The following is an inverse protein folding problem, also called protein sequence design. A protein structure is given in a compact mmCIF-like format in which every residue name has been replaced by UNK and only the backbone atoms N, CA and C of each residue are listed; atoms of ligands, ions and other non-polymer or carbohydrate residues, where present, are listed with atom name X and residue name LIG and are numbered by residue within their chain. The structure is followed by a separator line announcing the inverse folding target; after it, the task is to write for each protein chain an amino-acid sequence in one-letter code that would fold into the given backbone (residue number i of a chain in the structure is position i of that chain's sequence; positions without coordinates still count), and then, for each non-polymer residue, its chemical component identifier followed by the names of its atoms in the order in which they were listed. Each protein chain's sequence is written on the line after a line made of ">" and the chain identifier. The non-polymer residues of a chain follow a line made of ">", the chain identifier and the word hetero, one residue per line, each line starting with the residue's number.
data_IF_809902797906
#
_entry.id   IF_809902797906
#
_cell.length_a   1.000
_cell.length_b   1.000
_cell.length_c   1.000
_cell.angle_alpha   90.00
_cell.angle_beta   90.00
_cell.angle_gamma   90.00
#
_symmetry.space_group_name_H-M   'P 1'
#
loop_
_entity.id
_entity.type
_entity.pdbx_description
1 polymer ?
#
# COMPACT_ATOMS: atom_id res chain seq x y z
N UNK A 1 -2.44 -8.33 17.93
CA UNK A 1 -1.45 -7.37 17.95
C UNK A 1 -0.03 -7.91 17.50
N UNK A 2 -0.06 -8.86 16.87
CA UNK A 2 1.26 -9.59 16.12
C UNK A 2 1.17 -8.99 14.28
N UNK A 3 -0.15 -9.29 13.91
CA UNK A 3 -0.10 -8.55 12.44
C UNK A 3 -0.05 -6.78 11.75
N UNK A 4 0.28 -6.12 12.83
CA UNK A 4 0.56 -4.54 12.80
C UNK A 4 1.91 -4.48 13.01
N UNK A 5 2.86 -5.39 13.50
CA UNK A 5 4.16 -4.97 13.43
C UNK A 5 4.57 -5.27 11.98
N UNK A 6 4.11 -6.53 11.13
CA UNK A 6 4.94 -6.50 9.83
C UNK A 6 4.81 -5.60 8.72
N UNK A 7 3.42 -4.69 8.59
CA UNK A 7 2.89 -3.62 7.65
C UNK A 7 4.58 -2.59 8.03
N UNK A 8 3.75 -2.45 9.04
CA UNK A 8 4.85 -0.69 9.74
C UNK A 8 6.28 -1.12 9.94
N UNK A 9 6.72 -2.43 9.89
CA UNK A 9 8.35 -2.53 9.67
C UNK A 9 8.57 -2.65 8.69
N UNK A 10 7.59 -2.90 7.47
CA UNK A 10 7.76 -2.76 5.82
C UNK A 10 8.13 -1.85 5.22
N UNK A 11 7.44 -0.46 6.03
CA UNK A 11 7.08 0.89 5.28
C UNK A 11 8.53 1.63 5.47
N UNK A 12 8.81 2.02 4.56
CA UNK A 12 9.96 3.07 4.15
C UNK A 12 9.35 4.41 5.04
N UNK A 13 11.30 5.02 6.10
CA UNK A 13 10.68 5.80 6.00
C UNK A 13 10.90 7.24 5.23
N UNK A 14 10.39 8.33 5.10
CA UNK A 14 10.52 9.58 3.99
C UNK A 14 12.09 10.22 4.58
N UNK A 15 12.40 10.89 3.89
CA UNK A 15 13.12 12.34 4.50
C UNK A 15 13.15 12.67 5.79
N UNK A 16 11.87 12.35 6.43
CA UNK A 16 12.18 13.41 7.74
C UNK A 16 12.00 12.09 8.68
N UNK A 17 12.05 10.53 8.66
CA UNK A 17 12.46 10.11 9.55
C UNK A 17 11.17 9.27 9.89
N UNK A 18 9.94 9.59 9.17
CA UNK A 18 8.20 9.26 8.98
C UNK A 18 8.11 7.98 8.34
N UNK A 19 7.36 7.07 8.45
CA UNK A 19 7.04 6.13 7.77
C UNK A 19 5.63 6.46 7.94
N UNK A 20 4.43 5.73 7.04
CA UNK A 20 2.81 5.89 6.21
C UNK A 20 2.77 4.53 6.32
N UNK A 21 1.62 4.39 7.31
CA UNK A 21 0.45 2.79 6.74
C UNK A 21 -0.79 3.73 6.25
N UNK A 22 -1.18 3.34 5.43
CA UNK A 22 -3.01 2.92 5.29
C UNK A 22 -3.92 2.14 6.16
N UNK A 23 -4.61 3.16 6.79
CA UNK A 23 -6.22 2.09 7.14
C UNK A 23 -7.34 2.31 6.19
N UNK A 24 -7.73 0.61 5.48
CA UNK A 24 -8.27 0.51 4.36
C UNK A 24 -9.38 -0.66 4.71
N UNK A 25 -10.38 0.10 4.25
CA UNK A 25 -11.98 -0.74 4.75
C UNK A 25 -12.25 -1.83 2.85
N UNK A 26 -11.87 -3.55 3.35
CA UNK A 26 -11.74 -3.87 2.29
C UNK A 26 -13.22 -4.66 2.37
N UNK A 27 -13.76 -4.88 0.84
CA UNK A 27 -14.61 -6.13 0.36
C UNK A 27 -13.77 -7.60 -0.06
N UNK A 28 -13.91 -8.13 1.29
CA UNK A 28 -12.72 -9.62 0.97
C UNK A 28 -14.12 -10.82 0.01
N UNK A 29 -15.39 -11.12 -0.21
CA UNK A 29 -15.47 -11.84 -0.86
C UNK A 29 -15.87 -13.02 -0.31
N UNK A 30 -15.09 -13.88 -1.42
CA UNK A 30 -14.50 -15.41 -1.06
C UNK A 30 -12.97 -15.25 -1.42
N UNK A 31 -12.29 -15.61 -0.12
CA UNK A 31 -10.85 -15.88 -0.68
C UNK A 31 -10.52 -17.29 -0.35
N UNK A 32 -9.79 -17.10 -1.64
CA UNK A 32 -9.23 -18.23 -1.55
C UNK A 32 -7.73 -18.15 -1.01
N UNK A 33 -6.85 -19.43 0.22
CA UNK A 33 -5.93 -19.65 0.88
C UNK A 33 -4.53 -19.79 -0.43
N UNK A 34 -3.91 -18.61 0.02
CA UNK A 34 -2.36 -18.96 -0.61
C UNK A 34 -1.19 -18.57 -0.24
N UNK A 35 -0.36 -19.57 0.47
CA UNK A 35 0.64 -18.63 0.97
C UNK A 35 1.35 -17.45 0.63
N UNK A 36 2.04 -16.84 1.78
CA UNK A 36 3.00 -15.56 1.78
C UNK A 36 4.23 -15.82 1.12
N UNK A 37 3.86 -14.77 0.02
CA UNK A 37 5.77 -14.98 -1.13
C UNK A 37 4.96 -15.45 -1.86
N UNK A 38 3.71 -16.32 -2.34
CA UNK A 38 3.16 -16.62 -3.94
C UNK A 38 3.53 -15.70 -5.18
N UNK A 39 3.54 -16.20 -6.42
CA UNK A 39 3.62 -15.54 -6.96
C UNK A 39 2.52 -15.47 -8.38
N UNK A 40 1.60 -15.60 -7.54
CA UNK A 40 0.31 -15.64 -7.98
C UNK A 40 -0.41 -13.87 -8.20
N UNK A 41 -1.09 -13.87 -9.52
CA UNK A 41 -1.18 -12.61 -9.71
C UNK A 41 -2.78 -12.76 -9.71
N UNK A 42 -3.67 -13.49 -9.96
CA UNK A 42 -4.87 -13.91 -10.42
C UNK A 42 -5.28 -15.13 -9.53
N UNK A 43 -7.18 -14.60 -9.29
CA UNK A 43 -7.27 -15.87 -8.23
C UNK A 43 -7.92 -17.58 -9.03
N UNK A 44 -7.23 -18.69 -8.49
CA UNK A 44 -7.10 -19.59 -9.26
C UNK A 44 -8.48 -20.15 -10.46
N UNK A 45 -9.71 -19.35 -9.64
CA UNK A 45 -11.00 -19.46 -10.30
C UNK A 45 -12.13 -18.51 -10.10
N UNK A 46 -13.07 -18.05 -11.04
CA UNK A 46 -13.96 -16.90 -10.98
C UNK A 46 -14.78 -17.46 -9.61
N UNK A 47 -14.63 -18.61 -8.73
CA UNK A 47 -15.17 -18.47 -7.66
C UNK A 47 -13.98 -17.70 -5.90
N UNK A 48 -13.41 -17.41 -6.55
CA UNK A 48 -12.47 -16.70 -5.48
C UNK A 48 -12.44 -15.33 -6.19
N UNK A 49 -12.79 -14.36 -5.05
CA UNK A 49 -13.18 -13.19 -5.06
C UNK A 49 -11.63 -12.07 -4.60
N UNK A 50 -10.74 -13.08 -3.18
CA UNK A 50 -10.10 -12.29 -3.13
C UNK A 50 -8.79 -13.37 -2.45
N UNK A 51 -7.65 -13.19 -1.80
CA UNK A 51 -6.87 -14.57 -1.21
C UNK A 51 -6.25 -13.92 0.13
N UNK A 52 -6.34 -15.08 1.10
CA UNK A 52 -5.51 -14.92 2.37
C UNK A 52 -4.24 -15.66 2.93
N UNK A 53 -3.71 -15.74 3.53
CA UNK A 53 -2.67 -16.37 3.95
C UNK A 53 -2.43 -17.84 4.86
N UNK A 54 -4.02 -17.88 5.61
CA UNK A 54 -4.72 -18.00 6.62
C UNK A 54 -5.72 -18.03 6.63
N UNK A 55 -6.94 -18.87 6.65
CA UNK A 55 -8.03 -19.03 6.75
C UNK A 55 -8.66 -19.40 8.46
N UNK A 56 -7.83 -19.35 9.44
CA UNK A 56 -8.47 -19.33 10.68
C UNK A 56 -7.69 -18.23 11.47
N UNK A 57 -6.55 -17.54 11.01
CA UNK A 57 -6.13 -16.43 11.42
C UNK A 57 -5.34 -15.88 10.55
N UNK A 58 -5.98 -15.18 9.46
CA UNK A 58 -5.41 -14.16 8.29
C UNK A 58 -4.53 -13.20 8.53
N UNK A 59 -3.22 -13.48 8.16
CA UNK A 59 -2.27 -11.61 9.06
C UNK A 59 -1.77 -11.00 7.52
N UNK A 60 -2.04 -11.86 6.28
CA UNK A 60 -1.93 -10.78 4.83
C UNK A 60 -3.04 -11.42 4.17
N UNK A 61 -3.77 -10.10 3.60
CA UNK A 61 -4.98 -10.36 2.60
C UNK A 61 -4.44 -9.78 0.85
N UNK A 62 -4.72 -9.98 -0.04
CA UNK A 62 -4.81 -9.91 -1.43
C UNK A 62 -5.70 -9.26 -2.03
N UNK A 63 -5.41 -8.49 -2.44
CA UNK A 63 -6.86 -7.76 -3.34
C UNK A 63 -6.70 -7.61 -4.94
N UNK A 64 -7.13 -8.70 -5.89
CA UNK A 64 -6.44 -8.90 -7.18
C UNK A 64 -6.39 -7.54 -7.87
N UNK A 65 -5.52 -7.01 -8.62
CA UNK A 65 -5.29 -5.64 -9.47
C UNK A 65 -6.83 -5.09 -9.99
N UNK A 66 -7.21 -6.35 -10.23
CA UNK A 66 -8.86 -5.59 -11.77
C UNK A 66 -10.13 -4.99 -10.80
N UNK A 67 -9.78 -5.74 -9.37
CA UNK A 67 -10.93 -5.28 -8.55
C UNK A 67 -10.51 -4.41 -7.30
N UNK A 68 -9.05 -3.74 -7.60
CA UNK A 68 -8.53 -2.83 -6.54
C UNK A 68 -9.51 -1.45 -5.92
N UNK A 69 -9.98 -1.15 -7.33
CA UNK A 69 -10.86 0.35 -7.26
C UNK A 69 -12.17 -0.07 -6.16
N UNK A 70 -12.93 -0.97 -7.01
CA UNK A 70 -13.97 -1.31 -6.20
C UNK A 70 -14.15 -1.74 -4.59
N UNK A 71 -12.80 -2.42 -4.30
CA UNK A 71 -13.01 -2.86 -3.01
C UNK A 71 -11.87 -2.73 -1.96
N UNK A 72 -11.32 -1.29 -1.91
CA UNK A 72 -10.28 -0.90 -1.41
C UNK A 72 -10.93 0.51 -0.77
N UNK A 73 -11.50 0.88 -0.04
CA UNK A 73 -11.72 2.11 0.56
C UNK A 73 -10.63 2.74 1.51
N UNK A 74 -9.99 3.43 0.92
CA UNK A 74 -9.18 4.22 1.93
C UNK A 74 -9.77 4.99 3.29
N UNK A 75 -9.48 4.55 4.45
CA UNK A 75 -10.09 5.53 5.98
C UNK A 75 -9.35 6.59 6.28
N UNK A 76 -8.01 5.98 6.65
CA UNK A 76 -7.32 6.94 7.37
C UNK A 76 -5.76 7.01 6.66
N UNK A 77 -4.68 7.95 6.81
CA UNK A 77 -3.76 7.49 6.61
C UNK A 77 -2.79 7.73 8.43
N UNK A 78 -2.00 6.69 8.38
CA UNK A 78 -1.03 6.86 9.98
C UNK A 78 0.35 6.89 9.74
N UNK A 79 0.88 7.91 10.17
CA UNK A 79 2.41 8.65 10.04
C UNK A 79 2.84 8.43 11.66
N UNK A 80 4.27 8.13 12.14
CA UNK A 80 4.78 7.26 12.90
C UNK A 80 6.37 7.70 12.51
N UNK A 81 7.07 7.94 13.57
CA UNK A 81 8.20 7.47 13.56
C UNK A 81 9.16 6.32 14.52
N UNK A 82 9.61 5.69 13.54
CA UNK A 82 10.42 4.22 14.53
C UNK A 82 11.61 3.94 14.26
N UNK A 83 13.02 3.95 14.91
CA UNK A 83 14.06 4.41 14.98
C UNK A 83 14.68 3.13 14.28
N UNK A 84 13.71 2.06 14.35
CA UNK A 84 14.95 0.98 13.50
C UNK A 84 13.82 0.60 12.10
N UNK A 85 13.61 1.73 11.30
CA UNK A 85 13.45 1.38 10.18
C UNK A 85 13.86 2.09 8.75
N UNK A 86 14.31 0.97 8.11
CA UNK A 86 15.11 1.33 6.89
C UNK A 86 14.72 3.00 6.10
N UNK A 87 15.76 4.19 6.46
CA UNK A 87 15.34 5.04 5.66
C UNK A 87 15.42 4.54 4.33
N UNK A 88 14.52 5.72 3.39
CA UNK A 88 14.84 5.09 2.04
C UNK A 88 15.81 6.19 1.63
N UNK A 89 17.04 5.53 1.22
CA UNK A 89 18.51 5.86 1.07
C UNK A 89 17.94 6.17 -0.60
N UNK A 90 17.76 7.78 -0.84
CA UNK A 90 17.78 8.40 -2.53
C UNK A 90 18.66 8.06 -3.26
N UNK A 91 18.35 6.75 -4.29
CA UNK A 91 19.31 6.89 -5.09
C UNK A 91 19.46 7.45 -5.84
N UNK A 92 20.32 8.23 -5.83
CA UNK A 92 20.67 9.79 -7.08
C UNK A 92 21.23 8.69 -8.21
N UNK A 93 19.96 8.58 -8.85
CA UNK A 93 19.98 8.00 -9.94
C UNK A 93 18.75 7.27 -10.88
N UNK A 94 17.47 8.26 -10.60
CA UNK A 94 16.77 8.26 -11.75
C UNK A 94 16.09 9.63 -11.43
N UNK A 95 15.81 10.72 -12.21
CA UNK A 95 15.16 11.89 -12.07
C UNK A 95 13.33 11.01 -12.19
N UNK A 96 13.23 10.49 -10.97
CA UNK A 96 11.16 10.35 -11.45
C UNK A 96 11.04 11.63 -10.75
N UNK A 97 10.67 12.45 -11.51
CA UNK A 97 10.00 14.08 -11.11
C UNK A 97 8.78 13.48 -11.20
N UNK A 98 8.12 13.58 -9.41
CA UNK A 98 6.42 13.18 -9.44
C UNK A 98 5.81 13.89 -10.17
N UNK A 99 5.31 13.97 -11.24
CA UNK A 99 4.27 14.39 -11.75
C UNK A 99 3.31 14.24 -11.52
N UNK A 100 2.52 15.05 -11.65
CA UNK A 100 0.87 15.45 -11.25
C UNK A 100 0.12 14.32 -11.67
N UNK A 101 -0.49 13.30 -11.09
CA UNK A 101 -1.25 12.29 -12.01
C UNK A 101 -2.02 13.07 -13.13
N UNK A 102 -1.96 12.29 -14.58
CA UNK A 102 -3.17 13.14 -15.20
C UNK A 102 -4.02 12.98 -15.51
N UNK A 103 -5.27 13.71 -16.02
CA UNK A 103 -6.95 13.21 -15.42
C UNK A 103 -7.50 12.16 -15.93
N UNK A 104 -6.26 11.32 -16.72
CA UNK A 104 -7.03 10.19 -17.73
C UNK A 104 -6.51 9.36 -17.03
N UNK A 105 -7.10 8.40 -16.22
CA UNK A 105 -6.65 6.86 -15.51
C UNK A 105 -8.24 6.06 -14.64
N UNK A 106 -8.19 5.04 -15.96
CA UNK A 106 -9.33 4.04 -15.65
C UNK A 106 -8.89 3.45 -14.08
N UNK A 107 -7.33 3.41 -13.79
CA UNK A 107 -6.91 3.17 -12.80
C UNK A 107 -7.29 4.23 -11.61
N UNK A 108 -8.17 4.16 -11.07
CA UNK A 108 -8.15 5.24 -9.72
C UNK A 108 -7.57 5.02 -8.53
N UNK A 109 -7.04 3.81 -7.69
CA UNK A 109 -6.20 2.95 -6.66
C UNK A 109 -5.17 3.82 -6.73
N UNK A 110 -4.24 3.40 -8.06
CA UNK A 110 -2.83 3.68 -8.08
C UNK A 110 -2.69 5.33 -8.13
N UNK A 111 -3.52 5.81 -9.04
CA UNK A 111 -3.93 7.54 -8.74
C UNK A 111 -4.10 7.81 -7.37
N UNK A 112 -4.72 7.41 -6.55
CA UNK A 112 -5.47 7.85 -5.57
C UNK A 112 -3.90 7.97 -4.48
N UNK A 113 -3.27 6.27 -4.45
CA UNK A 113 -1.78 6.13 -3.64
C UNK A 113 -1.30 7.65 -4.22
N UNK A 114 -1.29 7.89 -5.43
CA UNK A 114 0.22 8.69 -5.87
C UNK A 114 -0.88 10.09 -5.31
N UNK A 115 -1.62 10.37 -5.45
CA UNK A 115 -2.34 11.85 -4.64
C UNK A 115 -2.26 11.81 -3.17
N UNK A 116 -1.87 10.84 -3.29
CA UNK A 116 -2.20 10.24 -1.39
C UNK A 116 -0.72 10.58 -1.14
N UNK A 117 0.07 9.86 -1.76
CA UNK A 117 1.28 9.98 -1.28
C UNK A 117 2.01 11.66 -1.60
N UNK A 118 1.49 12.63 -2.45
CA UNK A 118 1.46 14.19 -2.90
C UNK A 118 1.49 14.46 -1.19
N UNK A 119 0.46 14.29 -0.84
CA UNK A 119 -0.07 15.09 0.43
C UNK A 119 0.45 14.76 1.72
N UNK A 120 1.25 13.68 1.50
CA UNK A 120 2.46 13.46 2.58
C UNK A 120 3.75 14.01 2.50
N UNK A 121 4.02 14.76 3.48
CA UNK A 121 5.42 15.57 3.80
C UNK A 121 6.20 15.33 2.56
N UNK A 122 6.27 15.52 1.71
CA UNK A 122 7.57 15.48 0.57
C UNK A 122 8.07 17.27 0.80
N UNK A 123 9.51 17.07 0.83
CA UNK A 123 10.57 17.98 1.50
C UNK A 123 10.48 19.35 0.38
N UNK A 124 9.53 20.11 0.07
CA UNK A 124 10.14 21.00 -0.96
C UNK A 124 8.80 22.48 -1.08
N UNK A 125 7.97 22.42 -0.26
CA UNK A 125 6.95 24.10 0.41
C UNK A 125 7.91 23.85 2.34
N UNK A 126 8.61 24.23 2.62
CA UNK A 126 9.24 24.97 4.11
C UNK A 126 10.23 25.54 3.29
N UNK A 127 10.70 26.67 2.78
CA UNK A 127 11.51 27.81 2.71
C UNK A 127 10.74 28.98 2.55
N UNK A 128 10.28 29.50 3.85
CA UNK A 128 10.08 30.82 4.03
C UNK A 128 11.28 31.10 4.85
#
# INVERSE_FOLDING_TARGET
>A
MKSFLCSAMLANADENGEAHIMLCRVLLGRPEAIPAGSSKLHPSSDNYDSAIDNMQNPQWYVVWGKDMNMRILPEYVVSFKCPNLHRMQGSSGANSTLKKPSPVAHDMFPTLLAEIQWFMPSSKLQTL
#
